data_IF_695466749551
#
_entry.id   IF_695466749551
#
_cell.length_a   1.000
_cell.length_b   1.000
_cell.length_c   1.000
_cell.angle_alpha   90.00
_cell.angle_beta   90.00
_cell.angle_gamma   90.00
#
_symmetry.space_group_name_H-M   'P 1'
#
loop_
_entity.id
_entity.type
_entity.pdbx_description
1 polymer ?
#
# COMPACT_ATOMS: atom_id res chain seq x y z
N UNK A 1 -7.65 -4.78 3.00
CA UNK A 1 -6.16 -4.93 4.43
C UNK A 1 -5.43 -6.22 4.14
N UNK A 2 -6.65 -6.83 4.48
CA UNK A 2 -5.73 -8.22 4.73
C UNK A 2 -4.64 -8.91 3.90
N UNK A 3 -5.02 -9.14 2.46
CA UNK A 3 -4.37 -9.26 1.39
C UNK A 3 -2.73 -8.20 1.47
N UNK A 4 -2.86 -7.08 1.71
CA UNK A 4 -1.47 -6.22 2.32
C UNK A 4 -0.88 -6.28 3.32
N UNK A 5 -1.91 -6.72 4.21
CA UNK A 5 -0.89 -7.69 6.00
C UNK A 5 -0.11 -8.47 5.40
N UNK A 6 -0.98 -9.67 4.47
CA UNK A 6 -0.13 -10.74 3.94
C UNK A 6 1.13 -10.75 3.49
N UNK A 7 0.70 -9.96 2.20
CA UNK A 7 1.81 -9.84 0.96
C UNK A 7 2.93 -8.69 1.60
N UNK A 8 2.68 -8.13 2.90
CA UNK A 8 3.46 -7.05 3.45
C UNK A 8 4.92 -7.68 4.07
N UNK A 9 3.59 -8.46 5.15
CA UNK A 9 4.76 -8.67 6.76
C UNK A 9 4.37 -10.28 6.82
N UNK A 10 3.23 -11.19 6.10
CA UNK A 10 2.43 -12.57 6.45
C UNK A 10 2.32 -12.26 7.74
N UNK A 11 1.65 -11.28 8.47
CA UNK A 11 1.00 -11.30 9.86
C UNK A 11 2.03 -11.04 10.88
N UNK A 12 3.26 -10.54 10.35
CA UNK A 12 4.07 -10.19 10.94
C UNK A 12 4.13 -8.67 11.75
N UNK A 13 4.32 -8.40 13.08
CA UNK A 13 3.93 -7.30 13.21
C UNK A 13 5.53 -6.64 13.83
N UNK A 14 6.35 -7.81 13.96
CA UNK A 14 7.82 -6.85 13.80
C UNK A 14 8.74 -6.72 12.56
N UNK A 15 7.96 -7.06 11.66
CA UNK A 15 8.77 -7.38 10.38
C UNK A 15 9.76 -6.08 10.24
N UNK A 16 10.62 -6.19 9.27
CA UNK A 16 11.59 -4.98 9.21
C UNK A 16 12.26 -5.35 7.60
N UNK A 17 11.80 -4.62 6.98
CA UNK A 17 12.49 -5.05 5.83
C UNK A 17 14.20 -4.50 5.24
N UNK A 18 14.71 -4.51 4.15
CA UNK A 18 15.83 -4.24 3.53
C UNK A 18 16.20 -2.69 4.05
N UNK A 19 14.91 -2.28 3.40
CA UNK A 19 14.59 -0.07 3.06
C UNK A 19 14.09 0.04 3.98
N UNK A 20 13.76 -0.53 5.81
CA UNK A 20 13.52 -0.31 6.85
C UNK A 20 12.33 -0.02 6.87
N UNK A 21 11.40 -0.79 6.29
CA UNK A 21 9.47 -0.63 6.20
C UNK A 21 9.51 -1.56 7.40
N UNK A 22 8.29 -0.84 8.34
CA UNK A 22 8.04 -1.65 9.36
C UNK A 22 6.78 -2.18 10.00
N UNK A 23 6.29 -2.63 10.27
CA UNK A 23 5.09 -3.56 11.18
C UNK A 23 4.22 -4.37 9.93
N UNK A 24 3.11 -4.64 10.29
CA UNK A 24 2.57 -5.12 9.46
C UNK A 24 2.17 -5.11 7.90
N UNK A 25 1.81 -3.54 7.75
CA UNK A 25 1.53 -2.90 6.59
C UNK A 25 3.12 -2.58 5.96
N UNK A 26 4.01 -2.77 6.28
CA UNK A 26 5.86 -2.24 5.69
C UNK A 26 5.96 -1.23 5.57
N UNK A 27 5.52 0.26 6.43
CA UNK A 27 5.13 1.40 6.22
C UNK A 27 6.85 2.06 6.29
N UNK A 28 7.77 2.72 5.55
CA UNK A 28 8.70 3.65 5.38
C UNK A 28 8.67 4.68 6.29
N UNK A 29 9.61 5.35 6.77
CA UNK A 29 9.68 6.46 7.64
C UNK A 29 9.04 7.71 6.88
N UNK A 30 9.78 8.26 6.20
CA UNK A 30 8.69 8.98 4.77
C UNK A 30 7.41 9.23 5.00
N UNK A 31 6.91 7.74 4.79
CA UNK A 31 5.61 7.77 4.21
C UNK A 31 4.61 8.23 5.88
N UNK A 32 5.28 7.34 6.52
CA UNK A 32 4.99 7.52 8.36
C UNK A 32 4.97 9.51 8.62
N UNK A 33 6.05 10.14 8.33
CA UNK A 33 5.96 11.27 9.10
C UNK A 33 4.95 12.34 7.80
N UNK A 34 4.75 11.83 6.95
CA UNK A 34 4.13 12.82 5.88
C UNK A 34 2.52 12.20 6.31
N UNK A 35 2.16 11.30 6.91
CA UNK A 35 1.00 10.70 7.65
C UNK A 35 0.37 11.14 8.83
N UNK A 36 1.79 11.50 9.41
CA UNK A 36 1.80 11.68 11.29
C UNK A 36 1.10 13.18 10.86
N UNK A 37 1.73 14.06 10.12
CA UNK A 37 1.31 15.35 9.63
C UNK A 37 0.32 15.54 9.36
N UNK A 38 -0.60 14.50 8.95
CA UNK A 38 -2.33 14.87 8.77
C UNK A 38 -3.02 14.06 9.23
N UNK A 39 -2.88 13.40 10.25
CA UNK A 39 -3.73 12.03 10.93
C UNK A 39 -3.46 12.52 12.56
N UNK A 40 -2.13 12.63 13.05
CA UNK A 40 -1.55 12.35 14.40
C UNK A 40 -1.09 13.72 14.65
N UNK A 41 -1.41 14.86 13.84
CA UNK A 41 -0.66 15.79 14.38
C UNK A 41 -0.61 16.34 15.84
N UNK A 42 0.53 16.82 17.24
CA UNK A 42 0.10 16.72 17.90
C UNK A 42 -0.13 15.45 19.06
N UNK A 43 0.06 14.14 18.32
CA UNK A 43 -0.14 13.17 19.01
C UNK A 43 1.44 12.99 19.01
N UNK A 44 1.89 11.93 19.90
CA UNK A 44 3.40 11.11 20.35
C UNK A 44 3.40 9.63 19.91
N UNK A 45 3.47 9.81 18.61
CA UNK A 45 3.53 8.85 17.96
C UNK A 45 4.60 8.79 17.30
N UNK A 46 5.50 7.92 17.51
CA UNK A 46 7.30 7.36 16.43
C UNK A 46 6.71 6.87 15.61
N UNK A 47 7.99 6.33 14.27
CA UNK A 47 8.31 5.85 14.19
C UNK A 47 8.33 3.93 14.40
N UNK A 48 8.90 4.29 15.67
CA UNK A 48 9.36 2.87 16.63
C UNK A 48 7.72 2.49 16.74
N UNK A 49 6.56 3.41 16.94
CA UNK A 49 5.79 2.80 17.54
C UNK A 49 4.85 1.61 16.04
N UNK A 50 5.50 1.77 14.90
CA UNK A 50 4.91 1.10 14.09
C UNK A 50 5.11 -0.51 14.08
N UNK A 51 5.44 -0.98 14.98
CA UNK A 51 5.73 -2.35 15.32
C UNK A 51 4.62 -2.89 16.18
N UNK A 52 4.01 -1.73 16.67
CA UNK A 52 2.63 -1.77 17.39
C UNK A 52 1.40 -2.15 16.46
N UNK A 53 0.60 -3.39 16.04
CA UNK A 53 -0.38 -3.53 15.30
C UNK A 53 -1.19 -2.55 14.86
N UNK A 54 -2.04 -2.01 16.33
CA UNK A 54 -2.86 -1.34 16.34
C UNK A 54 -2.41 0.42 15.58
N UNK A 55 -1.40 0.61 16.23
CA UNK A 55 -0.49 1.46 14.98
C UNK A 55 0.03 1.59 13.46
N UNK A 56 0.27 0.33 13.16
CA UNK A 56 0.78 0.37 11.87
C UNK A 56 -0.84 -0.08 10.96
N UNK A 57 -1.97 -0.61 11.87
CA UNK A 57 -3.09 -0.92 11.03
C UNK A 57 -3.76 0.70 10.86
N UNK A 58 -3.70 1.62 11.74
CA UNK A 58 -4.21 3.07 11.74
C UNK A 58 -3.37 3.63 10.66
N UNK A 59 -2.12 4.00 10.28
CA UNK A 59 -1.45 4.13 9.51
C UNK A 59 -1.27 3.65 8.02
N UNK A 60 -1.06 2.16 7.90
CA UNK A 60 -1.20 1.78 6.89
C UNK A 60 -2.59 1.84 5.59
N UNK A 61 -3.35 1.46 7.20
CA UNK A 61 -5.10 1.18 6.19
C UNK A 61 -5.43 2.97 5.83
N UNK A 62 -4.92 4.28 6.68
CA UNK A 62 -5.32 5.44 6.24
C UNK A 62 -4.37 5.38 5.14
N UNK A 63 -2.89 5.23 4.53
CA UNK A 63 -2.36 5.32 3.67
C UNK A 63 -2.88 4.21 1.99
N UNK A 64 -3.57 3.39 2.45
CA UNK A 64 -3.88 2.42 1.36
C UNK A 64 -5.38 3.15 1.11
N UNK A 65 -6.20 3.79 2.16
CA UNK A 65 -7.31 4.51 1.65
C UNK A 65 -6.80 5.84 0.17
N UNK A 66 -6.10 6.41 0.84
CA UNK A 66 -5.13 7.64 -0.19
C UNK A 66 -5.73 6.95 -1.05
N UNK A 67 -4.53 5.73 -1.19
CA UNK A 67 -4.44 5.14 -2.78
C UNK A 67 -5.74 4.79 -3.14
N UNK A 68 -6.42 4.15 -2.57
CA UNK A 68 -7.73 4.16 -2.98
C UNK A 68 -8.42 4.96 -4.15
N UNK A 69 -8.80 6.07 -3.56
CA UNK A 69 -9.21 7.09 -3.14
C UNK A 69 -8.80 8.15 -4.80
N UNK A 70 -7.33 7.76 -5.03
CA UNK A 70 -6.29 8.55 -6.13
C UNK A 70 -6.29 7.85 -7.17
N UNK A 71 -6.71 6.36 -7.42
CA UNK A 71 -6.63 5.80 -8.41
C UNK A 71 -8.26 5.21 -8.66
N UNK A 72 -9.05 5.68 -8.61
CA UNK A 72 -10.85 5.33 -8.60
C UNK A 72 -11.65 4.56 -7.92
N UNK A 73 -10.72 4.08 -6.97
CA UNK A 73 -10.97 2.41 -6.53
C UNK A 73 -10.89 1.18 -7.17
N UNK A 74 -9.51 1.58 -7.76
CA UNK A 74 -8.65 0.25 -9.17
C UNK A 74 -7.85 -0.50 -7.87
N UNK A 75 -7.78 -1.50 -7.04
CA UNK A 75 -7.16 -2.07 -5.75
C UNK A 75 -5.61 -2.44 -6.84
N UNK A 76 -5.60 -2.96 -8.07
CA UNK A 76 -4.44 -3.28 -8.88
C UNK A 76 -3.71 -1.66 -8.69
N UNK A 77 -3.96 -0.69 -9.17
CA UNK A 77 -3.23 0.42 -9.44
C UNK A 77 -2.78 1.06 -7.86
N UNK A 78 -4.00 1.20 -6.89
CA UNK A 78 -3.70 1.13 -5.21
C UNK A 78 -2.79 0.28 -5.21
N UNK A 79 -2.42 -0.60 -5.55
CA UNK A 79 -1.37 -1.60 -4.72
C UNK A 79 -0.44 -1.34 -5.21
N UNK A 80 -0.12 -1.01 -6.62
CA UNK A 80 1.25 -0.87 -7.43
C UNK A 80 1.67 0.83 -6.55
N UNK A 81 0.25 1.54 -6.23
CA UNK A 81 1.20 2.92 -5.54
C UNK A 81 1.46 2.74 -4.11
N UNK A 82 0.78 2.22 -3.68
CA UNK A 82 1.10 1.68 -2.32
C UNK A 82 3.02 0.84 -2.04
N UNK A 83 2.78 0.13 -3.37
CA UNK A 83 4.22 -0.75 -3.40
C UNK A 83 4.96 0.51 -3.90
N UNK A 84 5.38 1.05 -4.44
CA UNK A 84 6.12 1.72 -5.94
C UNK A 84 5.93 3.60 -5.27
N UNK A 85 5.04 4.11 -4.67
CA UNK A 85 4.67 5.63 -4.60
C UNK A 85 3.89 5.89 -5.52
N UNK A 86 3.44 6.93 -5.23
CA UNK A 86 2.57 7.73 -6.14
C UNK A 86 2.86 8.00 -7.48
N UNK A 87 4.71 9.10 -7.25
CA UNK A 87 5.31 9.40 -8.37
C UNK A 87 5.42 8.47 -9.83
N UNK A 88 5.77 7.32 -9.07
CA UNK A 88 6.35 6.39 -9.58
C UNK A 88 4.88 5.70 -10.70
N UNK A 89 3.76 5.93 -10.09
CA UNK A 89 1.99 5.41 -10.70
C UNK A 89 1.70 6.55 -11.33
N UNK A 90 1.74 7.66 -10.90
CA UNK A 90 1.44 9.02 -11.91
C UNK A 90 2.19 9.02 -13.17
N UNK A 91 3.16 8.57 -13.53
CA UNK A 91 4.43 8.71 -14.64
C UNK A 91 3.79 7.98 -15.27
N UNK A 92 3.66 6.71 -14.90
CA UNK A 92 2.91 5.07 -15.73
C UNK A 92 1.83 5.99 -16.58
N UNK A 93 1.25 6.20 -15.97
CA UNK A 93 -0.54 6.73 -16.25
C UNK A 93 -0.65 7.69 -17.35
N UNK A 94 0.43 8.51 -17.74
CA UNK A 94 0.87 9.78 -18.26
C UNK A 94 0.80 8.73 -19.77
N UNK A 95 0.95 7.58 -19.91
CA UNK A 95 1.45 6.89 -20.77
C UNK A 95 0.27 5.56 -21.42
N UNK A 96 -0.07 5.89 -22.85
CA UNK A 96 -0.90 5.20 -23.58
C UNK A 96 -0.93 3.83 -23.17
N UNK A 97 0.39 3.34 -23.29
CA UNK A 97 0.82 1.95 -23.42
C UNK A 97 0.16 1.47 -22.24
N UNK A 98 0.24 2.00 -20.86
CA UNK A 98 -0.16 1.48 -19.59
C UNK A 98 -1.61 2.28 -18.65
N UNK A 99 -2.10 2.59 -19.61
CA UNK A 99 -3.65 3.68 -18.86
C UNK A 99 -4.30 4.02 -20.82
N UNK A 100 -5.32 3.18 -20.29
CA UNK A 100 -6.49 4.31 -21.62
C UNK A 100 -7.26 5.51 -20.45
N UNK A 101 -6.79 5.50 -19.31
CA UNK A 101 -8.05 6.46 -18.89
C UNK A 101 -7.18 7.28 -18.12
N UNK A 102 -6.30 7.33 -17.82
CA UNK A 102 -5.00 8.09 -16.96
C UNK A 102 -5.37 8.09 -15.32
N UNK A 103 -6.10 7.12 -15.02
CA UNK A 103 -6.74 6.96 -14.02
C UNK A 103 -5.80 5.51 -13.53
N UNK A 104 -6.40 4.80 -14.31
CA UNK A 104 -5.86 3.04 -13.91
C UNK A 104 -5.06 2.38 -15.01
N UNK A 105 -4.08 1.73 -14.20
CA UNK A 105 -3.44 1.09 -14.99
C UNK A 105 -3.39 -0.45 -15.77
N UNK A 106 -3.15 -0.46 -16.84
CA UNK A 106 -3.78 -1.79 -17.48
C UNK A 106 -2.50 -2.54 -17.58
N UNK A 107 -1.52 -2.08 -17.07
CA UNK A 107 -0.21 -3.25 -17.14
C UNK A 107 0.78 -2.37 -16.15
N UNK A 108 1.88 -3.66 -15.92
CA UNK A 108 2.76 -3.42 -14.64
C UNK A 108 4.34 -3.54 -15.42
N UNK A 109 4.90 -2.52 -15.91
CA UNK A 109 5.86 -2.83 -16.56
C UNK A 109 7.18 -3.16 -15.45
N UNK A 110 7.02 -3.10 -13.92
CA UNK A 110 8.16 -2.70 -13.27
C UNK A 110 8.21 -4.72 -12.36
N UNK A 111 9.40 -5.38 -12.86
CA UNK A 111 8.93 -6.68 -11.95
C UNK A 111 8.54 -7.06 -10.75
N UNK A 112 9.75 -5.85 -10.07
CA UNK A 112 8.76 -6.12 -8.43
C UNK A 112 7.12 -5.66 -8.13
N UNK A 113 6.84 -4.69 -8.74
CA UNK A 113 5.64 -4.12 -9.49
C UNK A 113 4.48 -4.93 -9.49
N UNK A 114 4.71 -5.54 -10.47
CA UNK A 114 3.99 -6.62 -11.17
C UNK A 114 3.92 -7.13 -10.20
N UNK A 115 4.85 -7.92 -9.63
CA UNK A 115 4.73 -9.49 -8.82
C UNK A 115 3.77 -9.46 -7.48
N UNK A 116 4.32 -8.02 -7.20
CA UNK A 116 3.21 -7.31 -5.78
C UNK A 116 2.21 -7.22 -6.42
N UNK A 117 1.74 -6.46 -7.46
CA UNK A 117 0.32 -6.28 -8.13
C UNK A 117 -0.51 -7.62 -8.06
N UNK A 118 0.22 -8.90 -8.60
CA UNK A 118 0.01 -9.87 -8.71
C UNK A 118 -0.81 -10.59 -7.88
N UNK A 119 0.27 -10.82 -6.08
CA UNK A 119 0.20 -11.42 -4.82
C UNK A 119 -1.02 -10.18 -4.57
N UNK A 120 -1.04 -9.26 -4.30
CA UNK A 120 -2.13 -8.82 -3.44
C UNK A 120 -3.08 -9.09 -4.35
N UNK A 121 -3.73 -9.31 -5.64
CA UNK A 121 -4.79 -9.33 -6.20
C UNK A 121 -5.34 -10.85 -6.31
N UNK A 122 -4.41 -11.95 -6.06
CA UNK A 122 -4.84 -12.73 -5.68
C UNK A 122 -5.12 -13.38 -4.41
N UNK A 123 -4.78 -12.53 -3.63
CA UNK A 123 -5.05 -12.90 -1.89
C UNK A 123 -6.13 -11.99 -1.83
N UNK A 124 -6.52 -10.96 -2.69
CA UNK A 124 -8.18 -10.19 -2.62
C UNK A 124 -8.89 -11.53 -2.74
N UNK A 125 -8.72 -11.86 -4.08
CA UNK A 125 -9.61 -12.87 -4.51
C UNK A 125 -10.10 -14.03 -3.55
N UNK A 126 -8.81 -14.63 -2.85
CA UNK A 126 -9.48 -15.40 -2.20
C UNK A 126 -10.33 -14.87 -0.50
N UNK A 127 -9.43 -13.80 -0.22
CA UNK A 127 -10.30 -13.43 0.92
C UNK A 127 -11.45 -12.69 0.67
N UNK A 128 -11.86 -12.13 -0.32
CA UNK A 128 -13.32 -12.01 -0.98
C UNK A 128 -13.89 -13.18 -0.67
N UNK A 129 -13.30 -14.29 -1.57
CA UNK A 129 -14.58 -15.60 -1.36
C UNK A 129 -14.68 -15.90 -0.11
N UNK A 130 -13.82 -15.90 1.12
CA UNK A 130 -14.07 -16.15 2.45
C UNK A 130 -14.90 -15.61 3.45
N UNK A 131 -14.48 -14.26 3.12
CA UNK A 131 -15.06 -12.63 4.10
C UNK A 131 -15.76 -11.80 3.26
N UNK A 132 -15.97 -11.97 2.11
CA UNK A 132 -16.59 -11.04 1.39
C UNK A 132 -18.13 -11.00 0.72
N UNK A 133 -18.89 -10.07 0.38
CA UNK A 133 -20.54 -10.03 0.34
C UNK A 133 -20.64 -9.52 -0.96
#
# INVERSE_FOLDING_TARGET
VYSFVRTESGFDPDATSSVEARGLMQMTEETFLWLRSKIAEGEDVTFGDLYDPTVSLRFGCYYLHLCMERYGGDVATAAAAYHSGWGTVDALLQKEEHSADGITLQGFPYNQMHHYVEKITACYAVYQNLYGT
#
